data_IF_177438489813
#
_entry.id   IF_177438489813
#
_cell.length_a   1.000
_cell.length_b   1.000
_cell.length_c   1.000
_cell.angle_alpha   90.00
_cell.angle_beta   90.00
_cell.angle_gamma   90.00
#
_symmetry.space_group_name_H-M   'P 1'
#
loop_
_entity.id
_entity.type
_entity.pdbx_description
1 polymer ?
#
# COMPACT_ATOMS: atom_id res chain seq x y z
N UNK A 1 -9.61 -16.72 19.02
CA UNK A 1 -8.01 -16.91 19.42
C UNK A 1 -7.26 -17.17 17.97
N UNK A 2 -7.41 -17.74 16.93
CA UNK A 2 -7.07 -18.16 15.73
C UNK A 2 -6.22 -16.65 14.92
N UNK A 3 -7.53 -15.79 14.87
CA UNK A 3 -7.79 -14.18 13.98
C UNK A 3 -6.43 -13.82 14.71
N UNK A 4 -6.54 -13.26 16.24
CA UNK A 4 -5.98 -12.37 17.19
C UNK A 4 -4.80 -12.63 17.01
N UNK A 5 -4.19 -13.99 16.90
CA UNK A 5 -2.30 -14.39 16.63
C UNK A 5 -1.99 -14.05 15.27
N UNK A 6 -2.72 -14.47 14.22
CA UNK A 6 -2.57 -14.52 12.98
C UNK A 6 -2.25 -12.83 13.00
N UNK A 7 -3.18 -11.50 13.15
CA UNK A 7 -3.13 -10.88 12.98
C UNK A 7 -1.73 -10.56 14.04
N UNK A 8 -1.65 -10.57 15.23
CA UNK A 8 -0.40 -10.23 15.65
C UNK A 8 1.13 -10.29 14.78
N UNK A 9 1.22 -11.71 14.29
CA UNK A 9 1.74 -12.34 13.50
C UNK A 9 2.56 -11.66 12.59
N UNK A 10 1.68 -11.43 11.51
CA UNK A 10 1.26 -10.32 10.33
C UNK A 10 2.10 -9.10 10.54
N UNK A 11 1.63 -8.80 11.70
CA UNK A 11 1.82 -6.88 12.07
C UNK A 11 3.60 -6.93 12.22
N UNK A 12 4.00 -7.97 13.13
CA UNK A 12 5.50 -8.22 13.71
C UNK A 12 6.31 -8.85 12.60
N UNK A 13 6.07 -9.51 11.38
CA UNK A 13 6.57 -10.07 10.52
C UNK A 13 6.31 -8.92 9.01
N UNK A 14 5.85 -7.96 9.09
CA UNK A 14 5.47 -6.97 8.25
C UNK A 14 6.67 -5.89 9.14
N UNK A 15 6.80 -5.80 10.05
CA UNK A 15 7.70 -5.04 10.78
C UNK A 15 9.28 -5.68 10.94
N UNK A 16 9.49 -7.06 10.57
CA UNK A 16 10.89 -7.50 10.25
C UNK A 16 11.02 -7.17 8.70
N UNK A 17 9.84 -6.88 7.82
CA UNK A 17 10.19 -7.20 6.63
C UNK A 17 9.87 -7.95 6.16
N UNK A 18 9.18 -9.13 6.42
CA UNK A 18 9.89 -10.50 5.89
C UNK A 18 7.91 -10.52 4.89
N UNK A 19 7.14 -9.66 4.70
CA UNK A 19 5.79 -9.96 4.04
C UNK A 19 6.29 -8.60 2.97
N UNK A 20 6.61 -9.20 1.51
CA UNK A 20 6.59 -8.21 0.87
C UNK A 20 5.51 -7.89 0.24
N UNK A 21 5.27 -6.91 0.04
CA UNK A 21 4.12 -6.12 -0.58
C UNK A 21 3.57 -6.70 -2.27
N UNK A 22 4.28 -6.97 -2.75
CA UNK A 22 4.81 -7.65 -4.24
C UNK A 22 3.72 -8.44 -4.53
N UNK A 23 3.10 -8.99 -3.72
CA UNK A 23 1.65 -9.92 -4.06
C UNK A 23 0.48 -9.19 -4.69
N UNK A 24 0.29 -7.40 -4.23
CA UNK A 24 -0.79 -6.81 -5.14
C UNK A 24 -0.07 -6.54 -6.19
N UNK A 25 -1.15 -7.34 -7.03
CA UNK A 25 -0.75 -7.63 -8.30
C UNK A 25 -1.72 -6.26 -8.95
N UNK A 26 -1.87 -5.44 -9.93
CA UNK A 26 -2.78 -4.51 -10.04
C UNK A 26 -4.61 -4.38 -9.93
N UNK A 27 -5.34 -3.25 -9.70
CA UNK A 27 -6.24 -2.89 -9.51
C UNK A 27 -7.28 -4.12 -10.16
N UNK A 28 -6.85 -4.41 -11.30
CA UNK A 28 -7.42 -5.51 -12.25
C UNK A 28 -7.41 -6.88 -11.79
N UNK A 29 -6.15 -6.95 -11.46
CA UNK A 29 -5.51 -8.35 -11.03
C UNK A 29 -6.64 -8.64 -9.60
N UNK A 30 -6.17 -7.33 -8.64
CA UNK A 30 -7.05 -7.66 -7.51
C UNK A 30 -8.86 -8.09 -7.54
N UNK A 31 -9.45 -7.44 -8.65
CA UNK A 31 -10.52 -7.54 -8.95
C UNK A 31 -10.97 -8.95 -9.53
N UNK A 32 -9.94 -9.86 -10.45
CA UNK A 32 -10.12 -11.46 -10.78
C UNK A 32 -9.71 -12.21 -9.51
N UNK A 33 -9.20 -11.63 -8.39
CA UNK A 33 -8.68 -12.82 -7.57
C UNK A 33 -10.20 -12.50 -6.57
N UNK A 34 -10.15 -11.46 -6.70
CA UNK A 34 -11.54 -11.36 -5.44
C UNK A 34 -13.03 -11.99 -6.13
N UNK A 35 -13.00 -11.98 -7.69
CA UNK A 35 -14.30 -12.33 -7.95
C UNK A 35 -13.53 -14.19 -7.84
N UNK A 36 -12.52 -14.82 -7.90
CA UNK A 36 -12.26 -16.34 -7.87
C UNK A 36 -12.66 -16.19 -6.10
N UNK A 37 -12.07 -15.96 -5.34
CA UNK A 37 -12.43 -15.92 -3.89
C UNK A 37 -13.85 -15.53 -3.35
N UNK A 38 -14.65 -15.20 -3.96
CA UNK A 38 -16.12 -14.79 -3.60
C UNK A 38 -17.05 -16.40 -4.38
N UNK A 39 -16.08 -17.20 -4.63
CA UNK A 39 -16.53 -18.63 -5.21
C UNK A 39 -16.33 -19.48 -3.91
N UNK A 40 -15.64 -19.11 -3.09
CA UNK A 40 -14.89 -19.80 -2.01
C UNK A 40 -15.99 -19.49 -0.83
N UNK A 41 -16.81 -18.46 -0.62
CA UNK A 41 -17.96 -18.07 0.05
C UNK A 41 -17.36 -17.21 0.90
N UNK A 42 -18.40 -16.14 1.36
CA UNK A 42 -18.21 -15.20 2.84
C UNK A 42 -16.91 -15.03 3.79
N UNK A 43 -16.54 -15.94 3.99
CA UNK A 43 -15.24 -16.06 5.37
C UNK A 43 -14.06 -15.85 4.10
N UNK A 44 -13.74 -16.61 2.97
CA UNK A 44 -13.06 -16.33 2.02
C UNK A 44 -12.53 -14.85 1.83
N UNK A 45 -13.91 -14.45 1.28
CA UNK A 45 -14.09 -12.98 0.89
C UNK A 45 -13.51 -11.64 2.39
N UNK A 46 -14.21 -11.99 3.33
CA UNK A 46 -13.12 -11.22 4.78
C UNK A 46 -11.68 -11.48 4.85
N UNK A 47 -11.12 -12.32 4.78
CA UNK A 47 -9.87 -13.08 5.01
C UNK A 47 -9.12 -12.15 4.11
N UNK A 48 -9.79 -12.34 2.60
CA UNK A 48 -9.03 -11.57 1.76
C UNK A 48 -9.06 -9.99 1.78
N UNK A 49 -10.35 -9.37 1.92
CA UNK A 49 -10.22 -8.11 2.63
C UNK A 49 -9.73 -7.52 4.12
N UNK A 50 -9.52 -8.70 5.04
CA UNK A 50 -8.17 -8.03 5.98
C UNK A 50 -7.08 -7.95 5.06
N UNK A 51 -6.08 -9.21 4.60
CA UNK A 51 -5.44 -9.05 3.80
C UNK A 51 -5.01 -7.76 3.09
N UNK A 52 -5.17 -7.57 2.23
CA UNK A 52 -5.92 -6.42 1.47
C UNK A 52 -5.32 -4.76 2.16
N UNK A 53 -6.26 -4.67 3.25
CA UNK A 53 -6.52 -3.96 4.33
C UNK A 53 -5.40 -3.48 4.87
N UNK A 54 -4.58 -4.48 5.50
CA UNK A 54 -3.47 -4.62 6.23
C UNK A 54 -2.45 -3.95 5.58
N UNK A 55 -2.37 -4.46 4.07
CA UNK A 55 -0.99 -3.95 3.06
C UNK A 55 -1.37 -3.02 2.78
N UNK A 56 -2.86 -2.41 2.23
CA UNK A 56 -2.43 -1.08 2.12
C UNK A 56 -2.50 -0.35 3.17
N UNK A 57 -2.95 -0.78 4.99
CA UNK A 57 -2.58 0.43 5.44
C UNK A 57 -0.63 0.63 6.08
N UNK A 58 -0.18 -0.85 5.67
CA UNK A 58 1.20 -0.47 5.70
C UNK A 58 1.87 0.60 4.50
N UNK A 59 1.40 0.13 3.35
CA UNK A 59 1.53 0.95 2.30
C UNK A 59 1.87 2.83 3.05
N UNK A 60 0.43 2.75 3.12
CA UNK A 60 0.14 4.26 3.45
C UNK A 60 1.29 4.75 4.17
N UNK A 61 2.10 3.77 5.03
CA UNK A 61 2.78 4.31 6.33
C UNK A 61 4.25 4.43 5.80
N UNK A 62 4.81 4.05 4.33
CA UNK A 62 5.40 4.25 3.43
C UNK A 62 5.69 5.70 3.48
N UNK A 63 7.21 6.63 3.80
CA UNK A 63 7.38 7.14 3.47
C UNK A 63 7.65 8.22 2.49
N UNK A 64 6.37 7.90 1.37
CA UNK A 64 6.53 8.76 0.04
C UNK A 64 5.40 10.33 0.51
N UNK A 65 5.69 11.61 0.18
CA UNK A 65 4.87 12.25 0.06
C UNK A 65 3.46 11.88 -0.48
N UNK A 66 2.84 12.57 0.33
CA UNK A 66 1.18 12.65 -0.19
C UNK A 66 0.15 11.10 0.58
N UNK A 67 0.96 9.98 1.03
CA UNK A 67 0.76 9.33 1.56
C UNK A 67 1.01 9.62 3.26
N UNK A 68 0.16 8.80 4.47
CA UNK A 68 -0.19 9.44 5.51
C UNK A 68 1.50 9.08 5.89
N UNK A 69 2.18 8.24 5.94
CA UNK A 69 3.87 7.96 6.45
C UNK A 69 4.79 9.53 5.71
N UNK A 70 4.14 9.97 4.41
CA UNK A 70 5.05 11.20 3.79
C UNK A 70 5.13 12.11 4.96
N UNK A 71 3.89 12.32 5.89
CA UNK A 71 3.40 13.27 6.85
C UNK A 71 4.96 13.02 8.07
N UNK A 72 4.64 11.62 8.63
CA UNK A 72 5.76 10.83 9.65
C UNK A 72 7.20 11.56 8.92
N UNK A 73 7.09 10.94 7.12
CA UNK A 73 8.94 11.83 7.28
C UNK A 73 9.07 13.35 7.79
N UNK A 74 8.44 14.01 6.99
CA UNK A 74 8.07 15.63 7.16
C UNK A 74 8.39 15.84 8.40
N UNK A 75 8.04 15.00 9.65
CA UNK A 75 8.09 15.08 10.98
C UNK A 75 9.15 14.98 11.34
N UNK A 76 9.85 13.50 11.08
CA UNK A 76 10.68 12.97 11.51
C UNK A 76 12.20 14.47 10.71
N UNK A 77 11.93 15.01 9.91
CA UNK A 77 13.01 15.75 9.35
C UNK A 77 12.74 17.02 10.26
N UNK A 78 11.63 18.02 10.39
CA UNK A 78 11.56 19.10 11.25
C UNK A 78 12.01 18.31 12.95
N UNK A 79 12.10 16.95 13.41
CA UNK A 79 12.20 16.86 14.70
C UNK A 79 13.79 16.68 14.41
N UNK A 80 14.85 16.35 13.57
CA UNK A 80 16.13 16.73 13.15
C UNK A 80 16.39 18.03 12.98
N UNK A 81 16.15 18.63 12.35
CA UNK A 81 16.18 20.11 11.91
C UNK A 81 16.29 21.00 12.83
N UNK A 82 15.09 20.64 13.44
CA UNK A 82 14.65 21.75 14.92
C UNK A 82 13.62 23.07 14.44
N UNK A 83 13.01 22.59 13.47
CA UNK A 83 12.31 24.18 12.87
C UNK A 83 11.23 23.26 11.72
N UNK A 84 10.07 24.30 11.49
CA UNK A 84 8.99 23.35 10.43
C UNK A 84 9.26 23.50 9.17
N UNK A 85 9.54 22.82 8.35
CA UNK A 85 9.66 22.73 6.72
C UNK A 85 8.87 23.97 6.59
N UNK A 86 8.89 24.76 4.86
CA UNK A 86 8.77 25.57 4.52
C UNK A 86 7.01 24.93 3.74
N UNK A 87 6.26 25.47 3.85
CA UNK A 87 5.14 25.43 2.85
C UNK A 87 5.45 24.80 1.63
N UNK A 88 6.07 25.73 0.70
CA UNK A 88 6.74 25.69 -0.47
C UNK A 88 7.80 24.07 -0.88
N UNK A 89 8.42 23.47 0.20
CA UNK A 89 9.04 22.72 0.54
C UNK A 89 8.28 20.90 0.41
N UNK A 90 6.87 21.49 1.31
CA UNK A 90 5.92 20.29 1.61
C UNK A 90 5.01 20.29 0.48
N UNK A 91 4.53 21.26 -0.17
CA UNK A 91 4.11 21.53 -1.68
C UNK A 91 4.58 20.76 -2.95
N UNK A 92 6.30 20.98 -3.24
CA UNK A 92 6.92 20.27 -4.05
C UNK A 92 6.66 18.78 -3.81
N UNK A 93 7.36 18.76 -2.59
CA UNK A 93 7.48 17.41 -2.48
C UNK A 93 5.98 16.67 -2.22
N UNK A 94 4.59 16.91 -1.66
CA UNK A 94 3.09 16.77 -2.56
C UNK A 94 3.16 16.42 -4.06
N UNK A 95 3.74 17.43 -4.93
CA UNK A 95 3.63 17.42 -6.39
C UNK A 95 4.37 16.13 -6.95
N UNK A 96 5.61 15.84 -6.09
CA UNK A 96 6.60 14.97 -6.77
C UNK A 96 5.57 13.31 -5.92
N UNK A 97 5.33 13.17 -4.96
CA UNK A 97 4.73 12.21 -4.55
C UNK A 97 3.65 12.03 -5.40
N UNK A 98 2.65 13.10 -6.01
CA UNK A 98 1.48 12.67 -6.36
C UNK A 98 1.80 11.94 -8.13
N UNK A 99 2.77 13.04 -8.64
CA UNK A 99 3.15 12.42 -10.20
C UNK A 99 3.75 10.59 -10.21
N UNK A 100 4.59 10.72 -8.91
CA UNK A 100 5.04 9.69 -8.44
C UNK A 100 3.88 8.38 -8.54
N UNK A 101 2.61 8.40 -7.56
CA UNK A 101 1.74 7.93 -7.40
C UNK A 101 0.58 7.30 -8.81
N UNK A 102 0.83 8.63 -9.61
CA UNK A 102 -0.13 8.46 -10.68
C UNK A 102 0.86 7.71 -11.56
N UNK A 103 2.30 7.56 -12.12
CA UNK A 103 2.90 7.29 -12.76
C UNK A 103 2.72 5.88 -12.61
N UNK A 104 3.04 5.32 -11.26
CA UNK A 104 2.73 3.76 -10.80
C UNK A 104 1.55 3.36 -11.32
N UNK A 105 0.07 4.28 -10.87
CA UNK A 105 -0.81 3.75 -11.21
C UNK A 105 -1.14 3.30 -12.24
N UNK A 106 -0.75 4.34 -13.45
CA UNK A 106 -0.43 3.79 -15.06
C UNK A 106 0.31 3.03 -15.14
N UNK A 107 1.50 2.85 -14.76
CA UNK A 107 1.86 1.50 -15.24
C UNK A 107 1.63 0.20 -14.59
N UNK A 108 0.77 0.43 -13.66
CA UNK A 108 0.20 -1.01 -13.07
C UNK A 108 -0.57 -1.36 -13.60
N UNK A 109 -1.75 -0.56 -13.78
CA UNK A 109 -2.45 -0.49 -14.95
C UNK A 109 -2.08 -1.27 -16.47
N UNK A 110 -1.65 -0.57 -17.08
CA UNK A 110 -0.79 -0.78 -18.45
C UNK A 110 0.06 -2.47 -18.31
N UNK A 111 0.46 -2.70 -16.77
CA UNK A 111 1.04 -4.47 -17.03
C UNK A 111 0.12 -5.16 -16.80
N UNK A 112 -1.06 -4.60 -16.00
CA UNK A 112 -2.27 -5.94 -16.07
C UNK A 112 -2.91 -5.48 -17.35
N UNK A 113 -2.89 -4.73 -17.84
CA UNK A 113 -3.75 -4.99 -19.30
C UNK A 113 -2.64 -5.74 -20.52
N UNK A 114 -1.58 -5.97 -20.04
CA UNK A 114 -0.81 -6.44 -21.17
C UNK A 114 -0.99 -7.66 -20.65
N UNK A 115 -0.73 -8.27 -19.35
CA UNK A 115 -0.89 -9.89 -18.82
C UNK A 115 -2.10 -10.59 -19.04
N UNK A 116 -3.15 -9.40 -18.94
CA UNK A 116 -4.65 -9.92 -19.48
C UNK A 116 -5.30 -10.32 -21.12
N UNK A 117 -3.82 -9.50 -21.88
CA UNK A 117 -4.03 -9.78 -23.21
C UNK A 117 -3.04 -11.01 -23.50
N UNK A 118 -2.28 -11.90 -22.64
CA UNK A 118 -1.51 -12.56 -23.43
C UNK A 118 -1.82 -14.35 -22.63
N UNK A 119 -3.07 -14.30 -22.03
CA UNK A 119 -3.77 -15.26 -21.65
C UNK A 119 -4.92 -15.78 -22.63
#
# INVERSE_FOLDING_TARGET
>A
YFVVSRSLGYLYDVARGREAADQLGGPIRIAQVSGQVATAGFVALLNLAAIISVSIGLLNLFPIPMLDGGHLLFYGIEAVRGRPLSENIQEIGFRIGLAFVLMLMIFATWNDLIHLKFL
#
